data_IF_301200455644
#
_entry.id   IF_301200455644
#
_cell.length_a   1.000
_cell.length_b   1.000
_cell.length_c   1.000
_cell.angle_alpha   90.00
_cell.angle_beta   90.00
_cell.angle_gamma   90.00
#
_symmetry.space_group_name_H-M   'P 1'
#
loop_
_entity.id
_entity.type
_entity.pdbx_description
1 polymer ?
#
# COMPACT_ATOMS: atom_id res chain seq x y z
N UNK A 1 57.83 -4.85 -50.84
CA UNK A 1 57.80 -3.30 -50.02
C UNK A 1 56.70 -2.93 -50.32
N UNK A 2 56.04 -2.85 -48.70
CA UNK A 2 56.37 -3.63 -47.25
C UNK A 2 55.02 -3.61 -46.43
N UNK A 3 54.94 -4.63 -45.85
CA UNK A 3 54.08 -5.05 -44.75
C UNK A 3 53.83 -3.50 -43.55
N UNK A 4 52.87 -3.74 -43.11
CA UNK A 4 52.83 -2.74 -42.04
C UNK A 4 52.09 -3.80 -41.28
N UNK A 5 52.15 -4.40 -40.29
CA UNK A 5 51.23 -4.95 -39.27
C UNK A 5 50.89 -4.03 -38.46
N UNK A 6 49.67 -4.08 -38.25
CA UNK A 6 48.88 -3.17 -37.18
C UNK A 6 48.39 -4.54 -36.07
N UNK A 7 48.70 -4.62 -35.04
CA UNK A 7 48.50 -5.57 -33.78
C UNK A 7 47.21 -5.49 -33.20
N UNK A 8 45.84 -5.92 -33.50
CA UNK A 8 45.01 -5.90 -32.47
C UNK A 8 45.51 -5.53 -30.64
N UNK A 9 44.52 -4.64 -29.93
CA UNK A 9 44.28 -5.36 -28.37
C UNK A 9 43.54 -6.01 -28.63
N UNK A 10 43.73 -7.61 -27.67
CA UNK A 10 42.69 -8.67 -27.38
C UNK A 10 42.10 -7.75 -26.18
N UNK A 11 41.00 -7.07 -26.28
CA UNK A 11 39.88 -7.32 -24.70
C UNK A 11 39.37 -8.46 -24.72
N UNK A 12 40.29 -8.65 -23.37
CA UNK A 12 39.86 -9.64 -22.10
C UNK A 12 38.43 -9.05 -21.85
N UNK A 13 37.24 -10.13 -21.98
CA UNK A 13 35.83 -9.86 -21.85
C UNK A 13 35.86 -10.58 -20.28
N UNK A 14 35.61 -10.08 -19.27
CA UNK A 14 35.61 -11.03 -18.29
C UNK A 14 34.11 -11.06 -18.08
N UNK A 15 33.87 -12.20 -18.72
CA UNK A 15 32.55 -13.06 -18.23
C UNK A 15 32.25 -12.94 -16.65
N UNK A 16 31.44 -11.89 -16.21
CA UNK A 16 31.30 -12.00 -14.87
C UNK A 16 29.26 -13.09 -14.83
N UNK A 17 30.18 -14.29 -14.76
CA UNK A 17 28.86 -15.19 -14.60
C UNK A 17 28.17 -14.86 -13.25
N UNK A 18 26.79 -14.49 -13.41
CA UNK A 18 26.13 -13.74 -12.81
C UNK A 18 25.38 -15.38 -12.07
N UNK A 19 25.96 -15.29 -10.64
CA UNK A 19 25.57 -16.43 -9.76
C UNK A 19 24.26 -16.43 -9.48
N UNK A 20 23.42 -17.60 -9.65
CA UNK A 20 22.26 -18.05 -9.45
C UNK A 20 22.03 -17.60 -8.10
N UNK A 21 21.66 -16.92 -7.38
CA UNK A 21 21.87 -16.28 -5.63
C UNK A 21 20.46 -17.10 -5.88
N UNK A 22 20.09 -18.08 -4.96
CA UNK A 22 19.50 -18.59 -4.26
C UNK A 22 18.14 -17.91 -3.41
N UNK A 23 16.95 -17.95 -3.70
CA UNK A 23 15.87 -17.62 -2.29
C UNK A 23 16.10 -17.08 -1.78
N UNK A 24 15.99 -15.69 -1.65
CA UNK A 24 15.73 -14.80 -0.84
C UNK A 24 14.49 -14.15 -1.43
N UNK A 25 13.48 -15.17 -2.23
CA UNK A 25 11.86 -14.40 -2.08
C UNK A 25 10.68 -13.45 -1.70
N UNK A 26 10.46 -12.35 -2.13
CA UNK A 26 9.22 -11.56 -2.21
C UNK A 26 9.17 -10.62 -0.44
N UNK A 27 10.25 -9.77 -0.07
CA UNK A 27 9.45 -9.11 1.19
C UNK A 27 9.38 -7.62 0.43
N UNK A 28 8.36 -6.96 0.65
CA UNK A 28 8.13 -5.61 -0.08
C UNK A 28 8.68 -4.77 -1.24
N UNK A 29 8.47 -5.60 -2.67
CA UNK A 29 9.68 -5.24 -3.33
C UNK A 29 9.10 -3.99 -4.41
N UNK A 30 8.17 -2.83 -4.32
CA UNK A 30 8.32 -1.95 -4.98
C UNK A 30 7.57 -0.92 -3.92
N UNK A 31 8.13 0.68 -4.54
CA UNK A 31 8.37 1.67 -3.42
C UNK A 31 7.13 3.06 -4.54
N UNK A 32 6.98 3.69 -4.08
CA UNK A 32 5.85 4.53 -5.00
C UNK A 32 6.05 5.99 -3.84
N UNK A 33 7.14 7.03 -4.17
CA UNK A 33 6.99 8.38 -3.63
C UNK A 33 8.18 8.92 -3.46
N UNK A 34 8.15 10.34 -2.67
CA UNK A 34 9.40 10.75 -2.29
C UNK A 34 9.19 10.42 -1.07
N UNK A 35 10.59 9.92 0.00
CA UNK A 35 11.08 9.49 1.33
C UNK A 35 11.95 10.41 1.86
N UNK A 36 12.20 10.98 2.59
CA UNK A 36 13.07 11.70 3.34
C UNK A 36 13.79 10.70 4.16
N UNK A 37 13.64 9.16 4.60
CA UNK A 37 14.06 8.46 5.94
C UNK A 37 13.97 6.84 5.23
N UNK A 38 14.70 6.19 5.67
CA UNK A 38 14.07 4.83 5.53
C UNK A 38 15.35 3.92 5.97
N UNK A 39 14.34 2.70 7.03
CA UNK A 39 15.47 2.01 8.11
C UNK A 39 14.54 0.33 8.03
N UNK A 40 15.64 -0.44 7.80
CA UNK A 40 15.29 -2.00 8.02
C UNK A 40 15.78 -2.40 9.01
N UNK A 41 15.33 -2.99 10.00
CA UNK A 41 15.65 -3.64 11.08
C UNK A 41 16.71 -4.90 10.94
N UNK A 42 17.78 -4.60 10.75
CA UNK A 42 19.05 -6.10 10.71
C UNK A 42 18.40 -7.46 11.91
N UNK A 43 17.73 -7.62 12.03
CA UNK A 43 17.39 -8.19 13.03
C UNK A 43 15.91 -8.66 13.05
N UNK A 44 16.08 -10.37 11.97
CA UNK A 44 14.92 -11.00 11.68
C UNK A 44 13.03 -10.80 11.45
N UNK A 45 12.84 -9.40 12.54
CA UNK A 45 11.55 -9.04 12.15
C UNK A 45 11.38 -8.19 10.97
N UNK A 46 11.66 -7.36 10.29
CA UNK A 46 11.51 -7.32 8.99
C UNK A 46 10.49 -5.38 8.87
N UNK A 47 10.98 -5.10 10.21
CA UNK A 47 9.95 -3.90 10.63
C UNK A 47 10.50 -2.93 9.65
N UNK A 48 9.96 -2.08 8.87
CA UNK A 48 10.23 -0.84 8.11
C UNK A 48 9.86 0.36 9.07
N UNK A 49 10.25 1.27 8.90
CA UNK A 49 10.34 3.05 9.27
C UNK A 49 10.29 3.44 7.92
N UNK A 50 9.62 4.73 8.16
CA UNK A 50 9.83 5.69 6.80
C UNK A 50 9.42 6.75 7.21
N UNK A 51 9.26 8.33 6.52
CA UNK A 51 8.78 9.36 6.28
C UNK A 51 8.62 10.21 5.16
N UNK A 52 7.53 10.84 5.12
CA UNK A 52 7.66 11.54 3.67
C UNK A 52 7.06 13.16 4.29
N UNK A 53 7.68 14.12 3.85
CA UNK A 53 7.22 15.66 4.45
C UNK A 53 7.07 16.20 3.18
N UNK A 54 5.76 16.79 3.22
CA UNK A 54 5.16 17.47 2.45
C UNK A 54 4.21 19.01 2.43
N UNK A 55 3.73 19.57 1.18
CA UNK A 55 3.33 20.54 1.06
C UNK A 55 2.30 20.69 0.13
N UNK A 56 0.93 20.71 0.13
CA UNK A 56 0.47 20.66 -0.91
C UNK A 56 -0.96 21.43 -1.03
N UNK A 57 -1.10 22.74 -2.27
CA UNK A 57 -1.78 23.36 -2.35
C UNK A 57 -2.88 23.51 -3.59
N UNK A 58 -3.97 23.73 -3.51
CA UNK A 58 -5.43 23.92 -4.47
C UNK A 58 -5.36 22.64 -4.46
N UNK A 59 -6.84 22.22 -5.40
CA UNK A 59 -7.51 21.43 -5.83
C UNK A 59 -7.82 20.25 -4.54
N UNK A 60 -8.60 20.78 -3.54
CA UNK A 60 -9.09 20.12 -2.31
C UNK A 60 -9.48 18.81 -2.03
N UNK A 61 -9.98 18.47 -3.23
CA UNK A 61 -10.67 17.45 -3.75
C UNK A 61 -9.95 16.14 -4.27
N UNK A 62 -8.62 16.72 -4.45
CA UNK A 62 -7.71 15.68 -5.60
C UNK A 62 -6.61 15.21 -4.22
N UNK A 63 -6.15 13.93 -4.71
CA UNK A 63 -5.39 13.25 -3.82
C UNK A 63 -4.09 13.71 -4.61
N UNK A 64 -2.80 13.95 -3.61
CA UNK A 64 -1.27 14.88 -4.60
C UNK A 64 -0.61 13.54 -4.68
N UNK A 65 -0.37 12.52 -3.81
CA UNK A 65 0.51 11.47 -4.15
C UNK A 65 0.02 10.46 -3.22
N UNK A 66 0.75 9.35 -2.82
CA UNK A 66 0.69 8.17 -2.55
C UNK A 66 1.68 7.68 -2.03
N UNK A 67 2.71 8.14 -0.83
CA UNK A 67 3.58 7.47 -0.62
C UNK A 67 3.09 6.89 0.32
N UNK A 68 3.91 5.52 0.23
CA UNK A 68 3.30 4.18 0.15
C UNK A 68 4.60 3.26 0.44
N UNK A 69 4.40 2.11 1.18
CA UNK A 69 5.16 0.60 0.90
C UNK A 69 4.48 -0.50 0.60
N UNK A 70 4.69 -1.08 -0.03
CA UNK A 70 4.08 -2.47 -0.60
C UNK A 70 4.51 -3.68 -1.10
N UNK A 71 3.88 -4.65 -0.47
CA UNK A 71 4.26 -5.83 -1.59
C UNK A 71 3.57 -5.70 -2.69
N UNK A 72 4.25 -6.10 -3.49
CA UNK A 72 3.67 -6.23 -5.18
C UNK A 72 3.44 -7.62 -5.57
N UNK A 73 3.05 -8.03 -6.49
CA UNK A 73 2.69 -9.21 -7.34
C UNK A 73 2.38 -10.37 -6.34
N UNK A 74 1.54 -10.54 -5.53
CA UNK A 74 1.28 -11.23 -3.78
C UNK A 74 0.86 -12.84 -5.10
N UNK A 75 -0.16 -11.68 -5.95
CA UNK A 75 -0.08 -13.22 -7.12
C UNK A 75 -1.05 -14.62 -6.41
N UNK A 76 -2.06 -14.36 -5.36
CA UNK A 76 -2.54 -15.62 -4.42
C UNK A 76 -4.10 -15.42 -4.55
N UNK A 77 -4.96 -15.83 -5.29
CA UNK A 77 -6.69 -15.62 -4.62
C UNK A 77 -6.71 -15.30 -3.40
N UNK A 78 -7.80 -14.53 -2.75
CA UNK A 78 -8.23 -14.38 -1.57
C UNK A 78 -8.78 -16.16 -0.55
N UNK A 79 -8.74 -16.58 -1.63
CA UNK A 79 -8.95 -18.10 -0.73
C UNK A 79 -8.00 -18.83 -0.30
N UNK A 80 -6.65 -18.35 -1.41
CA UNK A 80 -5.34 -19.39 -1.05
C UNK A 80 -4.95 -18.80 0.06
N UNK A 81 -4.96 -17.44 0.65
CA UNK A 81 -3.96 -16.60 1.30
C UNK A 81 -5.23 -16.97 3.05
N UNK A 82 -4.28 -17.64 4.35
CA UNK A 82 -4.79 -17.68 5.35
C UNK A 82 -4.77 -16.71 6.40
N UNK A 83 -3.72 -15.59 6.12
CA UNK A 83 -3.68 -14.69 7.13
C UNK A 83 -2.71 -13.41 6.29
N UNK A 84 -2.92 -12.12 6.97
CA UNK A 84 -2.52 -11.10 6.23
C UNK A 84 -1.72 -10.43 7.72
N UNK A 85 -0.81 -10.57 8.40
CA UNK A 85 -0.98 -10.02 9.98
C UNK A 85 -0.12 -8.74 9.52
N UNK A 86 -0.34 -7.52 9.76
CA UNK A 86 0.01 -6.39 9.91
C UNK A 86 -0.17 -5.69 11.38
N UNK A 87 1.51 -5.24 11.71
CA UNK A 87 1.31 -3.92 12.61
C UNK A 87 1.78 -2.75 11.94
N UNK A 88 1.21 -1.12 12.23
CA UNK A 88 1.34 0.24 11.90
C UNK A 88 1.57 0.66 12.95
N UNK A 89 2.46 1.70 13.28
CA UNK A 89 2.45 2.87 14.19
C UNK A 89 3.22 3.93 13.15
N UNK A 90 1.98 5.12 13.73
CA UNK A 90 2.54 6.28 12.60
C UNK A 90 1.57 7.30 13.46
N UNK A 91 2.52 8.54 12.78
CA UNK A 91 2.24 9.95 13.38
C UNK A 91 2.46 10.40 12.31
N UNK A 92 1.21 12.05 12.33
CA UNK A 92 0.94 13.01 11.21
C UNK A 92 1.18 14.22 11.81
N UNK A 93 2.10 15.64 11.32
CA UNK A 93 1.88 16.71 11.88
C UNK A 93 1.84 17.96 10.80
N UNK A 94 1.46 19.05 11.22
CA UNK A 94 1.78 20.17 10.35
C UNK A 94 0.50 20.44 10.37
N UNK A 95 0.36 22.19 9.34
CA UNK A 95 -0.84 22.88 9.76
C UNK A 95 -1.67 22.81 8.41
N UNK A 96 -3.38 22.44 9.17
CA UNK A 96 -4.19 22.82 7.88
C UNK A 96 -3.87 21.67 7.01
N UNK A 97 -3.31 20.43 7.58
CA UNK A 97 -3.44 18.90 7.06
C UNK A 97 -4.92 18.47 6.58
N UNK A 98 -5.00 17.69 5.60
CA UNK A 98 -5.95 17.20 5.01
C UNK A 98 -5.41 15.72 4.22
N UNK A 99 -5.49 14.80 4.78
CA UNK A 99 -4.89 13.69 4.44
C UNK A 99 -5.53 12.31 5.04
N UNK A 100 -5.49 11.10 4.51
CA UNK A 100 -5.75 9.83 5.12
C UNK A 100 -4.61 8.89 5.55
N UNK A 101 -4.98 8.25 6.23
CA UNK A 101 -3.49 7.39 6.37
C UNK A 101 -4.35 5.56 6.13
N UNK A 102 -4.09 4.77 5.38
CA UNK A 102 -4.35 3.94 4.66
C UNK A 102 -3.78 2.71 4.43
N UNK A 103 -4.33 2.09 4.23
CA UNK A 103 -4.06 0.43 3.61
C UNK A 103 -4.73 0.48 2.08
N UNK A 104 -4.08 -0.09 1.04
CA UNK A 104 -4.62 0.19 0.03
C UNK A 104 -4.42 -0.82 -0.73
N UNK A 105 -5.45 -1.83 -0.52
CA UNK A 105 -5.05 -3.31 -1.36
C UNK A 105 -6.16 -3.66 -2.23
N UNK A 106 -5.11 -4.27 -3.33
CA UNK A 106 -5.53 -4.41 -4.87
C UNK A 106 -6.28 -5.75 -5.35
N UNK A 107 -7.06 -5.67 -6.11
CA UNK A 107 -7.88 -7.37 -6.65
C UNK A 107 -8.30 -7.32 -7.98
N UNK A 108 -7.47 -8.48 -8.83
CA UNK A 108 -7.54 -8.50 -10.27
C UNK A 108 -8.90 -10.27 -10.02
N UNK A 109 -9.02 -10.37 -11.32
CA UNK A 109 -10.35 -11.12 -11.71
C UNK A 109 -8.85 -12.80 -11.69
N UNK A 110 -7.65 -12.46 -11.79
CA UNK A 110 -6.29 -13.45 -12.51
C UNK A 110 -5.71 -12.40 -12.41
N UNK A 111 -4.11 -13.74 -12.06
CA UNK A 111 -3.00 -12.69 -12.53
C UNK A 111 -2.95 -12.42 -13.84
N UNK A 112 -2.24 -10.99 -13.97
CA UNK A 112 -2.45 -10.15 -15.29
C UNK A 112 -3.59 -9.24 -15.72
N UNK A 113 -4.01 -9.50 -15.12
CA UNK A 113 -5.81 -8.84 -15.67
C UNK A 113 -5.74 -7.52 -14.93
N UNK A 114 -6.17 -6.75 -15.43
CA UNK A 114 -6.74 -4.80 -14.67
C UNK A 114 -7.34 -5.25 -13.08
N UNK A 115 -6.96 -4.36 -12.41
CA UNK A 115 -7.43 -4.30 -10.92
C UNK A 115 -9.27 -4.38 -11.34
N UNK A 116 -10.29 -5.01 -10.58
CA UNK A 116 -11.44 -4.74 -10.72
C UNK A 116 -11.89 -3.53 -9.10
N UNK A 117 -11.30 -4.12 -8.26
CA UNK A 117 -11.32 -3.70 -6.50
C UNK A 117 -10.38 -3.12 -6.03
N UNK A 118 -10.38 -1.63 -5.31
CA UNK A 118 -9.53 -1.31 -4.80
C UNK A 118 -10.33 -1.24 -3.04
N UNK A 119 -9.24 -1.79 -2.59
CA UNK A 119 -10.15 -1.74 -0.61
C UNK A 119 -9.22 -1.18 0.21
N UNK A 120 -9.47 -0.05 0.42
CA UNK A 120 -8.81 0.48 1.78
C UNK A 120 -9.23 0.92 2.83
N UNK A 121 -8.21 0.68 3.72
CA UNK A 121 -8.62 0.73 5.19
C UNK A 121 -8.06 1.85 5.64
N UNK A 122 -8.60 2.70 6.05
CA UNK A 122 -8.37 4.33 6.62
C UNK A 122 -8.43 4.19 8.19
N UNK A 123 -6.91 3.78 8.53
CA UNK A 123 -6.86 4.15 10.02
C UNK A 123 -6.56 5.33 10.33
N UNK A 124 -6.68 6.54 9.40
CA UNK A 124 -6.49 7.72 9.69
C UNK A 124 -7.52 8.77 8.57
N UNK A 125 -8.16 9.56 8.99
CA UNK A 125 -8.65 10.60 7.98
C UNK A 125 -8.67 11.63 9.33
N UNK A 126 -7.98 12.78 8.46
CA UNK A 126 -7.16 14.00 9.00
C UNK A 126 -7.57 15.42 8.14
N UNK A 127 -8.31 16.06 9.14
CA UNK A 127 -8.89 17.83 7.89
C UNK A 127 -10.20 17.42 7.54
N UNK A 128 -10.72 16.62 7.88
CA UNK A 128 -11.71 15.95 7.04
C UNK A 128 -11.92 15.31 5.28
N UNK A 129 -10.58 14.46 5.06
CA UNK A 129 -10.68 13.57 4.27
C UNK A 129 -11.73 12.59 4.13
N UNK A 130 -12.34 12.26 2.69
CA UNK A 130 -13.48 11.56 2.84
C UNK A 130 -13.22 10.18 2.02
N UNK A 131 -13.77 9.04 2.16
CA UNK A 131 -13.38 8.29 0.46
C UNK A 131 -14.11 8.34 -0.48
N UNK A 132 -14.22 7.73 -1.55
CA UNK A 132 -14.92 7.59 -2.68
C UNK A 132 -16.51 6.79 -2.10
N UNK A 133 -17.62 7.51 -2.38
CA UNK A 133 -18.71 7.14 -2.15
C UNK A 133 -19.58 7.69 -3.34
N UNK A 134 -20.54 6.41 -3.87
CA UNK A 134 -21.83 6.43 -4.42
C UNK A 134 -22.70 7.33 -3.42
N UNK A 135 -22.81 7.26 -1.91
CA UNK A 135 -23.86 7.94 -1.12
C UNK A 135 -23.53 8.99 -0.53
N UNK A 136 -22.37 9.64 -0.88
CA UNK A 136 -21.27 10.48 -0.41
C UNK A 136 -21.05 10.62 1.36
N UNK A 137 -22.04 11.12 2.04
CA UNK A 137 -20.91 10.98 3.46
C UNK A 137 -21.88 10.11 4.30
N UNK A 138 -22.81 8.99 3.31
CA UNK A 138 -23.53 8.10 4.56
C UNK A 138 -23.06 6.89 4.30
N UNK A 139 -22.50 6.18 5.14
CA UNK A 139 -21.89 4.33 4.87
C UNK A 139 -22.78 3.62 4.34
N UNK A 140 -22.60 3.00 3.35
CA UNK A 140 -23.83 1.70 3.00
C UNK A 140 -23.32 0.59 4.06
N UNK A 141 -22.73 0.40 4.94
CA UNK A 141 -22.81 -0.27 6.39
C UNK A 141 -22.07 -0.08 7.59
N UNK A 142 -21.49 -0.62 8.29
CA UNK A 142 -20.72 -0.16 9.85
C UNK A 142 -20.24 -1.73 9.89
N UNK A 143 -19.83 -2.11 9.95
CA UNK A 143 -19.50 -3.85 10.42
C UNK A 143 -18.28 -3.57 11.52
N UNK A 144 -18.08 -4.24 12.62
CA UNK A 144 -17.46 -4.67 13.29
C UNK A 144 -16.23 -5.80 12.92
N UNK A 145 -14.81 -4.83 12.73
CA UNK A 145 -13.75 -6.41 11.96
C UNK A 145 -13.03 -6.14 13.08
N UNK A 146 -12.39 -7.07 13.52
CA UNK A 146 -11.17 -6.77 14.71
C UNK A 146 -11.25 -5.93 15.80
N UNK A 147 -12.92 -6.68 16.38
CA UNK A 147 -13.09 -5.94 17.25
C UNK A 147 -13.23 -4.18 17.51
N UNK A 148 -13.85 -3.46 16.06
CA UNK A 148 -13.12 -2.25 15.77
C UNK A 148 -14.72 -2.03 15.19
N UNK A 149 -15.73 -0.90 15.24
CA UNK A 149 -16.63 -0.77 13.92
C UNK A 149 -16.30 0.79 13.11
N UNK A 150 -16.00 0.02 12.11
CA UNK A 150 -15.53 0.83 10.85
C UNK A 150 -17.18 1.43 9.99
N UNK A 151 -17.00 2.37 9.76
CA UNK A 151 -18.06 3.07 8.20
C UNK A 151 -17.33 2.29 7.39
N UNK A 152 -18.32 1.46 6.65
CA UNK A 152 -17.68 0.88 4.97
C UNK A 152 -18.36 2.10 3.32
N UNK A 153 -18.12 2.75 3.18
CA UNK A 153 -18.28 3.46 2.05
C UNK A 153 -17.95 2.61 0.86
N UNK A 154 -18.28 3.06 -0.60
CA UNK A 154 -18.27 2.01 -1.70
C UNK A 154 -18.78 3.21 -2.53
N UNK A 155 -17.75 3.02 -4.04
CA UNK A 155 -18.13 3.80 -5.12
C UNK A 155 -16.91 3.75 -6.53
N UNK A 156 -16.85 3.92 -7.75
CA UNK A 156 -16.53 4.02 -8.45
C UNK A 156 -15.51 4.95 -8.72
N UNK A 157 -14.19 4.67 -8.93
CA UNK A 157 -12.58 4.88 -9.66
C UNK A 157 -12.46 4.38 -10.78
N UNK A 158 -12.80 5.24 -11.92
CA UNK A 158 -13.24 4.50 -13.37
C UNK A 158 -13.73 3.11 -13.80
N UNK A 159 -13.46 2.25 -14.26
CA UNK A 159 -13.41 0.59 -13.82
C UNK A 159 -13.27 -0.10 -12.86
N UNK A 160 -12.76 0.90 -11.94
CA UNK A 160 -12.68 0.14 -10.34
C UNK A 160 -13.64 0.33 -9.34
N UNK A 161 -14.25 -0.83 -8.65
CA UNK A 161 -15.29 -0.60 -7.66
C UNK A 161 -14.00 -0.43 -6.26
N UNK A 162 -13.96 0.93 -5.74
CA UNK A 162 -13.67 1.18 -4.41
C UNK A 162 -14.62 0.76 -3.40
N UNK A 163 -13.58 0.03 -2.10
CA UNK A 163 -14.91 -0.11 -0.96
C UNK A 163 -13.78 0.33 0.34
N UNK A 164 -14.30 1.54 0.82
CA UNK A 164 -13.07 2.14 1.82
C UNK A 164 -13.91 1.59 2.92
N UNK A 165 -12.92 1.29 4.14
CA UNK A 165 -13.34 0.82 5.42
C UNK A 165 -12.67 2.19 6.54
N UNK A 166 -13.55 3.51 6.81
CA UNK A 166 -13.15 4.15 7.78
C UNK A 166 -13.34 3.97 9.03
N UNK A 167 -12.27 4.03 10.40
CA UNK A 167 -12.25 3.74 11.23
C UNK A 167 -13.03 4.83 11.89
N UNK A 168 -13.81 3.88 12.89
CA UNK A 168 -14.84 5.04 14.12
C UNK A 168 -14.13 5.25 14.69
N UNK A 169 -14.35 6.48 15.38
CA UNK A 169 -14.11 6.90 17.21
C UNK A 169 -12.64 7.90 17.14
N UNK A 170 -12.25 8.18 15.88
CA UNK A 170 -11.02 8.76 15.88
C UNK A 170 -9.85 7.97 15.04
N UNK A 171 -8.73 8.46 14.79
CA UNK A 171 -7.48 7.91 14.27
C UNK A 171 -6.76 7.15 14.60
N UNK A 172 -6.57 5.65 14.19
CA UNK A 172 -5.50 4.70 14.87
C UNK A 172 -3.93 4.88 14.48
N UNK A 173 -3.62 5.30 15.41
CA UNK A 173 -2.23 5.72 15.48
C UNK A 173 -1.30 4.48 15.47
N UNK A 174 -1.87 3.69 16.04
CA UNK A 174 -1.61 2.02 16.24
C UNK A 174 -1.99 0.72 16.37
N UNK A 175 -1.96 0.51 14.86
CA UNK A 175 -2.90 -0.75 14.36
C UNK A 175 -1.89 -2.04 14.72
N UNK A 176 -2.76 -3.05 15.03
CA UNK A 176 -2.04 -4.18 14.99
C UNK A 176 -3.68 -5.43 14.51
N UNK A 177 -3.27 -6.14 13.47
CA UNK A 177 -4.18 -7.08 13.27
C UNK A 177 -4.24 -8.12 11.53
N UNK A 178 -5.12 -8.88 11.59
CA UNK A 178 -4.81 -9.65 10.38
C UNK A 178 -6.04 -8.81 8.89
N UNK A 179 -5.37 -8.24 7.99
CA UNK A 179 -5.65 -7.31 7.10
C UNK A 179 -7.16 -8.63 6.27
N UNK A 180 -6.17 -10.08 6.33
CA UNK A 180 -7.62 -11.08 5.53
C UNK A 180 -9.05 -10.59 5.83
N UNK A 181 -9.40 -10.49 7.49
CA UNK A 181 -10.75 -10.10 8.09
C UNK A 181 -11.39 -9.31 7.18
N UNK A 182 -11.00 -8.39 6.38
CA UNK A 182 -11.65 -7.29 5.57
C UNK A 182 -12.22 -7.75 4.28
N UNK A 183 -11.25 -8.52 3.62
CA UNK A 183 -11.76 -9.41 2.58
C UNK A 183 -12.93 -10.59 2.73
N UNK A 184 -12.49 -11.17 3.88
CA UNK A 184 -13.73 -12.01 4.63
C UNK A 184 -15.18 -11.48 4.61
N UNK A 185 -14.87 -10.32 5.39
CA UNK A 185 -16.55 -9.38 5.15
C UNK A 185 -16.83 -9.41 3.81
N UNK A 186 -15.80 -8.57 2.90
CA UNK A 186 -16.43 -8.62 1.28
C UNK A 186 -16.86 -9.51 1.13
N UNK A 187 -16.55 -10.88 0.53
CA UNK A 187 -16.76 -11.83 0.25
C UNK A 187 -18.15 -12.33 0.94
N UNK A 188 -18.18 -12.59 2.30
CA UNK A 188 -19.32 -12.55 2.74
C UNK A 188 -20.93 -11.65 2.39
N UNK A 189 -20.08 -10.52 2.56
CA UNK A 189 -21.37 -9.49 2.75
C UNK A 189 -21.48 -8.55 1.59
N UNK A 190 -20.25 -8.32 0.62
CA UNK A 190 -20.53 -7.21 -0.55
C UNK A 190 -20.41 -8.13 -1.85
N UNK A 191 -20.05 -9.20 -2.13
CA UNK A 191 -20.04 -9.88 -3.23
C UNK A 191 -19.02 -10.22 -3.80
N UNK A 192 -18.02 -9.78 -3.52
CA UNK A 192 -16.68 -9.90 -4.07
C UNK A 192 -16.03 -11.44 -4.04
N UNK A 193 -16.18 -11.78 -5.30
CA UNK A 193 -15.91 -13.42 -5.08
C UNK A 193 -14.22 -14.16 -4.18
N UNK A 194 -14.51 -14.77 -3.82
CA UNK A 194 -13.03 -15.55 -2.87
C UNK A 194 -11.83 -16.16 -3.69
N UNK A 195 -12.46 -16.08 -5.51
CA UNK A 195 -11.50 -16.58 -6.29
C UNK A 195 -10.77 -15.31 -7.31
N UNK A 196 -11.06 -14.24 -6.59
CA UNK A 196 -10.28 -12.83 -6.90
C UNK A 196 -8.26 -13.13 -6.90
N UNK A 197 -7.96 -12.45 -7.18
CA UNK A 197 -6.74 -12.44 -7.14
C UNK A 197 -5.92 -11.44 -6.59
N UNK A 198 -5.42 -11.30 -5.24
CA UNK A 198 -4.86 -10.45 -4.72
C UNK A 198 -3.38 -9.87 -5.34
N UNK A 199 -3.87 -8.44 -5.83
CA UNK A 199 -2.34 -7.88 -7.29
C UNK A 199 -1.12 -7.18 -6.17
N UNK A 200 -1.46 -6.53 -5.19
CA UNK A 200 -0.88 -5.22 -3.97
C UNK A 200 -1.63 -5.32 -3.28
N UNK A 201 -0.75 -5.24 -2.17
CA UNK A 201 -1.10 -4.18 -0.48
C UNK A 201 -0.06 -3.50 -0.68
N UNK A 202 -0.92 -2.47 -0.20
CA UNK A 202 -0.21 -1.07 0.13
C UNK A 202 -0.40 -0.16 1.41
N UNK A 203 0.84 0.24 2.04
CA UNK A 203 0.08 1.11 2.97
C UNK A 203 0.81 2.20 3.34
N UNK A 204 0.10 3.42 3.24
CA UNK A 204 1.01 4.95 3.00
C UNK A 204 -0.29 6.04 3.24
N UNK A 205 0.11 7.31 2.90
CA UNK A 205 -0.87 8.02 3.06
C UNK A 205 -1.13 9.12 1.61
N UNK A 206 -2.57 9.59 1.60
CA UNK A 206 -2.99 10.47 0.49
C UNK A 206 -3.29 12.03 1.02
N UNK A 207 -2.11 12.47 0.93
CA UNK A 207 -2.30 14.11 1.17
C UNK A 207 -3.09 15.08 0.11
N UNK A 208 -4.16 15.78 0.47
CA UNK A 208 -4.83 16.76 -0.26
C UNK A 208 -4.47 17.55 -0.18
N UNK A 209 -4.60 18.23 0.75
CA UNK A 209 -3.95 20.08 1.51
C UNK A 209 -2.92 20.00 2.36
N UNK A 210 -2.32 20.88 2.70
CA UNK A 210 -1.44 21.03 4.14
C UNK A 210 0.26 21.19 4.00
N UNK A 211 0.43 22.01 4.95
CA UNK A 211 1.70 22.82 4.95
C UNK A 211 2.73 22.50 6.28
N UNK A 212 3.68 22.03 5.45
CA UNK A 212 4.77 21.55 6.87
C UNK A 212 4.34 20.25 7.21
N UNK A 213 3.48 19.40 6.67
CA UNK A 213 2.90 18.02 6.77
C UNK A 213 4.25 17.26 6.92
N UNK A 214 4.39 16.42 7.99
CA UNK A 214 5.06 15.31 8.26
C UNK A 214 4.21 14.25 8.50
N UNK A 215 4.49 12.98 7.56
CA UNK A 215 3.67 11.81 8.19
C UNK A 215 4.93 10.96 8.23
N UNK A 216 4.95 10.26 9.48
CA UNK A 216 6.00 9.03 10.13
C UNK A 216 5.58 7.81 10.21
N UNK A 217 6.08 6.94 10.06
CA UNK A 217 5.87 5.60 10.70
C UNK A 217 6.94 5.20 11.13
N UNK A 218 6.58 4.85 12.22
CA UNK A 218 7.64 4.54 13.42
C UNK A 218 8.26 3.04 13.41
N UNK A 219 7.11 1.85 12.71
CA UNK A 219 7.20 0.45 12.82
C UNK A 219 5.53 -0.06 12.34
N UNK A 220 6.65 -0.54 11.08
CA UNK A 220 5.72 -1.35 9.95
C UNK A 220 6.09 -2.65 9.51
N UNK A 221 4.98 -3.70 9.70
CA UNK A 221 5.36 -4.91 9.13
C UNK A 221 4.09 -5.44 8.57
N UNK A 222 4.10 -6.37 7.40
CA UNK A 222 2.84 -6.46 6.88
C UNK A 222 3.44 -7.89 6.21
N UNK A 223 3.17 -9.01 6.07
CA UNK A 223 3.24 -10.53 5.32
C UNK A 223 2.04 -10.92 5.13
N UNK A 224 2.12 -11.99 4.47
CA UNK A 224 0.87 -12.70 3.49
C UNK A 224 1.48 -14.23 3.59
N UNK A 225 0.24 -15.08 4.69
CA UNK A 225 0.43 -16.43 5.23
C UNK A 225 -0.34 -17.35 4.35
#
# INVERSE_FOLDING_TARGET
MQFMSLLLPSLLTVTVAASSASSLERRATTWCGAFNKLETGRNNNNVVQWSTDWTWEGGSNQVKSYSNVAIDNVNKKIREVNSIPSTWSWSNSGTNVVADVAYDLWLAPWVGANNQYEIMIWLGSIGGAGPISETGSTPIASPTILGRQWNLFKGPNGAVTVFSFIATGGNIQSFDGDLKQFFNYLTSSQGVNQDMTITSLQAGTEPFTGSNAVFNTWSFTMSVN
#
